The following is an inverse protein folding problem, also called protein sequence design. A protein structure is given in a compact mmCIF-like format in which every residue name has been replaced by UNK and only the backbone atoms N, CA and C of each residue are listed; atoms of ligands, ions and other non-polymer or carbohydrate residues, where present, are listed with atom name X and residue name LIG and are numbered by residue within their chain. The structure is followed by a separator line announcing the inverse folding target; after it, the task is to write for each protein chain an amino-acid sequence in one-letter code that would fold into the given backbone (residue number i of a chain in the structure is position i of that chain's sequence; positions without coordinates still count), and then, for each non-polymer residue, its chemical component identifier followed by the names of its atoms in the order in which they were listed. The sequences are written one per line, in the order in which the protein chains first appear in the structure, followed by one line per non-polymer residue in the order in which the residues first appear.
data_IF_383741743237
#
_entry.id   IF_383741743237
#
_cell.length_a   1.000
_cell.length_b   1.000
_cell.length_c   1.000
_cell.angle_alpha   90.00
_cell.angle_beta   90.00
_cell.angle_gamma   90.00
#
_symmetry.space_group_name_H-M   'P 1'
#
loop_
_entity.id
_entity.type
_entity.pdbx_description
1 polymer ?
#
# COMPACT_ATOMS: atom_id res chain seq x y z
N UNK A 1 29.92 25.80 13.92
CA UNK A 1 28.66 25.23 14.30
C UNK A 1 28.10 24.55 12.76
N UNK A 2 27.81 23.47 12.94
CA UNK A 2 26.87 22.56 11.84
C UNK A 2 25.38 22.83 12.35
N UNK A 3 24.53 23.65 12.00
CA UNK A 3 23.47 23.67 11.69
C UNK A 3 23.05 22.04 11.73
N UNK A 4 22.43 21.59 12.42
CA UNK A 4 21.39 19.75 12.26
C UNK A 4 20.84 19.60 10.90
N UNK A 5 21.55 18.54 10.26
CA UNK A 5 21.17 18.34 8.85
C UNK A 5 19.39 18.46 9.17
N UNK A 6 18.97 18.99 8.40
CA UNK A 6 17.59 18.81 8.34
C UNK A 6 17.11 17.20 8.11
N UNK A 7 16.13 16.34 8.54
CA UNK A 7 16.09 14.89 8.04
C UNK A 7 15.43 15.08 6.85
N UNK A 8 15.71 14.06 5.88
CA UNK A 8 14.49 13.90 4.74
C UNK A 8 13.28 13.56 4.86
N UNK A 9 12.49 14.33 3.75
CA UNK A 9 10.83 14.12 3.82
C UNK A 9 10.66 12.27 4.47
N UNK A 10 10.93 11.63 3.54
CA UNK A 10 11.02 10.05 3.67
C UNK A 10 11.59 9.69 5.08
N UNK A 11 12.67 10.35 5.68
CA UNK A 11 12.68 9.98 7.34
C UNK A 11 11.71 10.95 8.27
N UNK A 12 11.39 11.25 8.22
CA UNK A 12 9.90 12.13 8.64
C UNK A 12 8.82 11.16 8.52
N UNK A 13 8.40 11.05 6.97
CA UNK A 13 7.13 10.28 6.82
C UNK A 13 7.63 8.65 7.58
N UNK A 14 8.60 8.04 7.59
CA UNK A 14 8.79 6.68 8.09
C UNK A 14 8.77 7.02 9.80
N UNK A 15 9.25 8.40 10.48
CA UNK A 15 9.11 8.29 11.63
C UNK A 15 7.32 8.67 11.84
N UNK A 16 6.79 9.33 11.50
CA UNK A 16 5.56 9.32 11.78
C UNK A 16 4.64 8.66 11.64
N UNK A 17 4.55 7.45 10.79
CA UNK A 17 3.97 6.47 10.26
C UNK A 17 4.38 5.51 11.06
N UNK A 18 5.53 5.27 11.79
CA UNK A 18 5.74 4.28 12.61
C UNK A 18 4.75 3.43 13.93
N UNK A 19 4.44 4.10 14.60
CA UNK A 19 2.97 3.76 15.44
C UNK A 19 1.81 3.34 14.75
N UNK A 20 1.39 3.87 13.60
CA UNK A 20 0.11 3.04 12.46
C UNK A 20 0.72 1.95 11.94
N UNK A 21 2.08 2.14 11.60
CA UNK A 21 2.30 0.59 11.04
C UNK A 21 2.50 -0.17 11.65
N UNK A 22 2.76 0.18 12.93
CA UNK A 22 3.17 -0.91 14.39
C UNK A 22 2.00 -1.80 14.58
N UNK A 23 1.16 -0.50 14.42
CA UNK A 23 -0.53 -1.43 15.09
C UNK A 23 -1.66 -2.04 13.56
N UNK A 24 -1.00 -1.38 12.37
CA UNK A 24 -1.01 -2.48 10.95
C UNK A 24 -0.70 -3.96 11.10
N UNK A 25 0.80 -3.92 11.45
CA UNK A 25 1.05 -5.02 11.19
C UNK A 25 0.98 -5.99 12.40
N UNK A 26 0.42 -5.82 13.54
CA UNK A 26 -0.39 -6.15 14.69
C UNK A 26 -1.43 -6.85 14.49
N UNK A 27 -2.72 -5.97 13.80
CA UNK A 27 -3.86 -6.44 12.78
C UNK A 27 -3.48 -7.77 12.34
N UNK A 28 -3.19 -7.70 11.11
CA UNK A 28 -2.69 -8.48 10.08
C UNK A 28 -1.94 -9.89 10.60
N UNK A 29 -1.32 -9.98 11.48
CA UNK A 29 -0.90 -10.90 12.23
C UNK A 29 -2.12 -11.38 13.41
N UNK A 30 -2.67 -11.01 13.85
CA UNK A 30 -4.16 -11.16 14.39
C UNK A 30 -4.90 -11.74 13.55
N UNK A 31 -4.98 -11.50 11.99
CA UNK A 31 -6.03 -12.17 11.60
C UNK A 31 -5.20 -13.51 11.08
N UNK A 32 -4.06 -14.06 11.20
CA UNK A 32 -3.36 -15.28 10.33
C UNK A 32 -3.89 -15.39 9.00
N UNK A 33 -3.59 -14.21 8.19
CA UNK A 33 -3.88 -14.28 6.66
C UNK A 33 -2.95 -15.41 5.86
N UNK A 34 -1.65 -16.25 6.65
CA UNK A 34 -1.21 -17.78 5.86
C UNK A 34 -1.39 -18.49 6.32
N UNK A 35 -2.77 -19.00 7.45
CA UNK A 35 -3.19 -20.28 8.06
C UNK A 35 -4.18 -21.14 7.21
N UNK A 36 -4.61 -20.28 5.80
CA UNK A 36 -5.52 -20.66 5.12
C UNK A 36 -5.63 -20.08 3.87
N UNK A 37 -6.02 -20.68 2.90
CA UNK A 37 -6.07 -19.64 1.80
C UNK A 37 -7.67 -18.88 1.57
N UNK A 38 -8.32 -19.06 2.56
CA UNK A 38 -9.81 -18.46 2.64
C UNK A 38 -9.08 -17.03 3.45
N UNK A 39 -8.69 -17.20 4.29
CA UNK A 39 -8.11 -16.13 5.64
C UNK A 39 -6.97 -15.37 4.43
N UNK A 40 -6.48 -15.93 3.43
CA UNK A 40 -5.53 -15.28 2.77
C UNK A 40 -6.42 -14.68 1.21
N UNK A 41 -7.18 -14.73 0.99
CA UNK A 41 -8.30 -14.32 -0.03
C UNK A 41 -9.03 -12.87 0.76
N UNK A 42 -9.08 -13.42 2.60
CA UNK A 42 -9.41 -11.89 2.76
C UNK A 42 -8.56 -10.68 3.14
N UNK A 43 -7.18 -11.23 2.83
CA UNK A 43 -5.95 -10.69 2.94
C UNK A 43 -5.94 -10.07 1.74
N UNK A 44 -6.04 -10.59 0.57
CA UNK A 44 -6.21 -10.13 -0.92
C UNK A 44 -7.25 -9.31 -1.04
N UNK A 45 -8.38 -9.11 -0.45
CA UNK A 45 -9.96 -8.47 -0.60
C UNK A 45 -9.40 -7.06 0.03
N UNK A 46 -8.74 -6.66 0.84
CA UNK A 46 -8.28 -5.22 1.74
C UNK A 46 -7.08 -4.77 0.45
N UNK A 47 -6.51 -5.68 0.16
CA UNK A 47 -4.98 -5.15 -0.63
C UNK A 47 -6.05 -4.85 -1.85
N UNK A 48 -6.67 -5.34 -2.62
CA UNK A 48 -7.61 -5.03 -3.71
C UNK A 48 -8.12 -3.50 -3.26
N UNK A 49 -9.27 -3.69 -2.20
CA UNK A 49 -9.84 -2.89 -2.34
C UNK A 49 -8.85 -1.13 -1.71
N UNK A 50 -7.52 -0.92 -1.04
CA UNK A 50 -7.04 -0.43 -0.92
C UNK A 50 -5.90 0.20 -2.35
N UNK A 51 -5.99 -0.40 -3.16
CA UNK A 51 -4.82 -0.28 -4.51
C UNK A 51 -6.21 0.45 -5.47
N UNK A 52 -7.07 -0.35 -5.54
CA UNK A 52 -8.56 -0.03 -6.57
C UNK A 52 -8.64 1.79 -6.18
N UNK A 53 -8.83 1.98 -4.95
CA UNK A 53 -8.69 3.59 -4.31
C UNK A 53 -7.89 4.42 -5.01
N UNK A 54 -6.31 4.30 -5.25
CA UNK A 54 -5.43 4.82 -5.75
C UNK A 54 -5.37 4.62 -7.23
N UNK A 55 -6.08 3.55 -7.69
CA UNK A 55 -5.50 3.63 -9.51
C UNK A 55 -5.68 5.24 -10.15
N UNK A 56 -6.88 5.63 -9.54
CA UNK A 56 -6.60 7.43 -9.95
C UNK A 56 -5.28 8.42 -9.67
N UNK A 57 -4.91 7.87 -8.43
CA UNK A 57 -3.49 8.35 -8.23
C UNK A 57 -2.37 8.26 -8.97
N UNK A 58 -2.47 6.85 -9.18
CA UNK A 58 -1.21 5.93 -9.58
C UNK A 58 -1.12 6.44 -11.57
N UNK A 59 -2.35 6.61 -12.07
CA UNK A 59 -2.68 7.54 -13.47
C UNK A 59 -3.16 8.70 -13.31
N UNK A 60 -3.16 9.83 -12.24
CA UNK A 60 -2.40 11.27 -12.24
C UNK A 60 -1.73 11.75 -13.44
N UNK A 61 -1.71 12.40 -13.78
CA UNK A 61 -1.00 13.15 -14.78
C UNK A 61 0.34 14.35 -14.40
N UNK A 62 -0.13 14.77 -13.28
CA UNK A 62 0.52 15.40 -12.77
C UNK A 62 1.65 14.57 -11.69
N UNK A 63 1.24 13.84 -11.03
CA UNK A 63 1.93 12.96 -10.23
C UNK A 63 3.02 11.90 -10.98
N UNK A 64 2.68 11.54 -12.48
CA UNK A 64 3.28 10.85 -13.37
C UNK A 64 4.66 11.44 -13.84
N UNK A 65 4.21 13.25 -14.17
CA UNK A 65 5.24 14.23 -14.11
C UNK A 65 6.68 13.91 -13.28
N UNK A 66 6.17 13.52 -12.38
CA UNK A 66 6.90 13.67 -11.29
C UNK A 66 7.84 12.39 -10.77
N UNK A 67 6.99 10.96 -11.40
CA UNK A 67 6.91 9.85 -11.30
C UNK A 67 7.04 9.01 -12.65
N UNK A 68 7.78 9.21 -13.34
CA UNK A 68 7.47 8.72 -14.70
C UNK A 68 6.82 7.52 -14.87
N UNK A 69 7.30 6.46 -14.31
CA UNK A 69 7.02 4.99 -14.07
C UNK A 69 5.78 4.58 -12.96
N UNK A 70 4.75 5.67 -12.66
CA UNK A 70 3.96 5.15 -11.84
C UNK A 70 3.06 4.47 -12.70
N UNK A 71 2.31 4.71 -13.26
CA UNK A 71 1.14 3.60 -13.48
C UNK A 71 1.80 1.99 -13.75
N UNK A 72 2.97 1.93 -14.09
CA UNK A 72 3.28 0.80 -13.84
C UNK A 72 3.57 -0.22 -12.44
N UNK A 73 3.48 0.78 -11.52
CA UNK A 73 3.79 0.83 -10.10
C UNK A 73 2.25 -0.23 -9.39
N UNK A 74 1.15 0.13 -9.87
CA UNK A 74 0.33 0.03 -9.37
C UNK A 74 -0.11 -1.13 -9.34
N UNK A 75 -0.94 -1.87 -8.00
CA UNK A 75 -0.71 -3.06 -8.02
C UNK A 75 -2.65 -4.01 -7.90
N UNK A 76 -3.07 -3.07 -8.61
CA UNK A 76 -4.95 -3.07 -8.40
C UNK A 76 -4.84 -4.19 -9.28
N UNK A 77 -4.62 -4.25 -10.61
CA UNK A 77 -4.58 -5.79 -11.42
C UNK A 77 -4.11 -6.65 -11.14
N UNK A 78 -3.33 -6.81 -10.35
CA UNK A 78 -2.35 -8.44 -9.79
C UNK A 78 -3.17 -8.68 -8.81
N UNK A 79 -3.48 -7.76 -7.59
CA UNK A 79 -4.44 -7.92 -6.73
C UNK A 79 -6.16 -8.38 -6.83
N UNK A 80 -6.62 -8.25 -8.24
CA UNK A 80 -8.20 -8.36 -9.00
C UNK A 80 -7.70 -10.01 -9.41
N UNK A 81 -6.59 -10.42 -10.05
CA UNK A 81 -6.04 -11.47 -10.59
C UNK A 81 -5.91 -12.26 -9.35
N UNK A 82 -5.51 -12.75 -8.49
CA UNK A 82 -5.37 -12.66 -7.07
C UNK A 82 -6.26 -13.33 -6.96
N UNK A 83 -7.82 -12.54 -6.75
CA UNK A 83 -8.78 -12.79 -6.10
C UNK A 83 -9.21 -13.69 -7.02
N UNK A 84 -8.83 -13.45 -8.28
CA UNK A 84 -9.89 -14.28 -9.74
C UNK A 84 -9.02 -15.92 -9.13
N UNK A 85 -8.08 -16.40 -8.99
CA UNK A 85 -7.43 -16.96 -8.76
C UNK A 85 -7.72 -17.73 -7.24
N UNK A 86 -8.22 -17.06 -6.24
CA UNK A 86 -8.55 -17.65 -5.11
C UNK A 86 -10.16 -17.78 -5.21
N UNK A 87 -10.87 -17.76 -6.55
CA UNK A 87 -12.42 -17.79 -6.35
C UNK A 87 -12.93 -16.94 -5.49
N UNK A 88 -12.25 -15.97 -5.50
CA UNK A 88 -13.31 -14.57 -4.78
C UNK A 88 -13.74 -13.49 -5.65
N UNK A 89 -15.09 -13.44 -5.03
CA UNK A 89 -15.66 -12.05 -5.77
C UNK A 89 -15.07 -10.49 -5.27
N UNK A 90 -14.80 -9.78 -6.30
CA UNK A 90 -14.38 -8.52 -6.43
C UNK A 90 -15.41 -7.88 -5.65
N UNK A 91 -15.15 -7.18 -4.43
CA UNK A 91 -15.93 -6.70 -3.24
C UNK A 91 -16.33 -5.35 -3.44
N UNK A 92 -17.24 -4.91 -3.47
CA UNK A 92 -17.80 -3.62 -3.82
C UNK A 92 -16.96 -2.13 -3.25
N UNK A 93 -17.01 -1.03 -3.69
CA UNK A 93 -16.39 -0.37 -3.03
C UNK A 93 -16.62 0.61 -1.55
N UNK A 94 -15.50 0.54 -0.40
CA UNK A 94 -16.10 1.04 0.49
C UNK A 94 -16.30 2.40 0.55
N UNK A 95 -17.29 3.12 1.58
CA UNK A 95 -17.36 4.17 1.96
C UNK A 95 -16.20 5.06 2.26
N UNK A 96 -15.98 5.97 2.16
CA UNK A 96 -14.25 6.94 2.90
C UNK A 96 -13.10 6.88 1.61
N UNK A 97 -13.05 6.55 0.59
CA UNK A 97 -12.21 6.36 -0.37
C UNK A 97 -11.36 7.77 -0.05
N UNK A 98 -10.64 8.14 -0.40
CA UNK A 98 -9.76 9.01 -1.03
C UNK A 98 -9.90 9.73 -2.28
N UNK A 99 -9.95 10.85 -2.27
CA UNK A 99 -11.15 11.69 -3.18
C UNK A 99 -10.29 12.80 -3.59
N UNK A 100 -9.61 13.04 -4.92
CA UNK A 100 -9.38 14.64 -5.26
C UNK A 100 -8.07 14.77 -3.94
N UNK A 101 -7.36 14.51 -3.57
CA UNK A 101 -6.18 14.86 -2.40
C UNK A 101 -5.64 16.42 -3.23
N UNK A 102 -5.17 16.55 -2.85
CA UNK A 102 -3.55 17.80 -2.93
C UNK A 102 -2.54 17.06 -3.75
N UNK A 103 -1.74 17.28 -4.24
CA UNK A 103 -0.87 17.14 -5.13
C UNK A 103 0.35 16.41 -3.55
N UNK A 104 0.78 17.03 -2.87
CA UNK A 104 1.31 16.77 -1.50
C UNK A 104 0.80 15.14 -0.59
N UNK A 105 -0.78 15.82 -0.18
CA UNK A 105 -1.31 14.69 0.10
C UNK A 105 -1.66 13.06 -0.80
N UNK A 106 -1.48 13.69 -1.70
CA UNK A 106 -1.80 12.12 -2.92
C UNK A 106 -0.10 11.83 -3.29
N UNK A 107 0.99 12.02 -2.70
CA UNK A 107 2.45 11.83 -2.77
C UNK A 107 2.42 10.90 -1.65
N UNK A 108 1.52 11.52 -0.09
CA UNK A 108 1.82 10.36 1.42
C UNK A 108 1.18 9.45 1.12
N UNK A 109 -0.32 9.10 0.31
CA UNK A 109 -0.68 7.64 -0.36
C UNK A 109 0.32 6.78 -0.83
N UNK A 110 0.90 7.96 -1.66
CA UNK A 110 2.06 6.98 -2.80
C UNK A 110 2.65 6.22 -2.17
N UNK A 111 3.31 7.02 -0.95
CA UNK A 111 4.96 6.94 -0.39
C UNK A 111 4.29 5.18 0.77
N UNK A 112 3.12 5.02 1.12
CA UNK A 112 2.58 4.16 1.95
C UNK A 112 1.96 2.93 1.16
N UNK A 113 1.80 2.95 -0.30
CA UNK A 113 1.53 2.20 -0.96
C UNK A 113 2.98 1.44 -1.94
N UNK A 114 3.96 2.29 -1.96
CA UNK A 114 5.25 1.74 -2.09
C UNK A 114 6.23 1.20 -1.46
N UNK A 115 5.81 2.02 -0.18
CA UNK A 115 6.33 0.96 1.47
C UNK A 115 6.44 -0.02 1.37
N UNK A 116 5.12 -0.54 1.01
CA UNK A 116 3.92 -1.76 1.53
C UNK A 116 5.00 -3.14 0.77
N UNK A 117 5.22 -2.03 -0.46
CA UNK A 117 6.40 -3.56 -1.39
C UNK A 117 7.61 -4.54 -0.73
N UNK A 118 7.83 -3.60 0.59
CA UNK A 118 8.92 -3.55 0.95
C UNK A 118 8.44 -5.22 1.80
N UNK A 119 8.10 -5.26 2.29
CA UNK A 119 7.55 -6.32 3.26
C UNK A 119 7.02 -7.69 2.22
N UNK A 120 6.39 -7.15 1.20
CA UNK A 120 5.79 -8.12 0.45
C UNK A 120 6.65 -9.22 -0.33
N UNK A 121 8.31 -8.90 -0.18
CA UNK A 121 9.25 -9.73 0.16
C UNK A 121 9.37 -11.08 0.95
N UNK A 122 8.45 -11.09 2.08
CA UNK A 122 8.63 -11.79 3.11
C UNK A 122 6.96 -12.39 3.18
N UNK A 123 6.14 -11.78 3.23
CA UNK A 123 4.44 -12.19 2.68
C UNK A 123 4.63 -13.42 1.69
N UNK A 124 5.41 -13.24 0.30
CA UNK A 124 5.08 -14.29 -0.65
C UNK A 124 5.55 -15.60 -0.41
N UNK A 125 6.95 -15.51 0.01
CA UNK A 125 7.17 -16.73 0.91
C UNK A 125 6.43 -17.27 1.90
N UNK A 126 5.41 -16.98 2.35
CA UNK A 126 4.64 -17.45 3.62
C UNK A 126 3.01 -17.81 2.34
N UNK A 127 3.25 -17.42 1.41
CA UNK A 127 1.88 -17.72 0.58
C UNK A 127 2.48 -18.81 -0.08
N UNK A 128 3.39 -19.17 -0.30
CA UNK A 128 4.31 -20.22 -0.56
C UNK A 128 3.65 -22.11 -0.22
N UNK A 129 3.40 -21.73 1.43
CA UNK A 129 2.61 -22.58 2.39
C UNK A 129 1.32 -22.90 1.85
N UNK A 130 0.62 -21.90 1.67
CA UNK A 130 -0.71 -22.15 0.84
C UNK A 130 -0.83 -22.60 -0.90
N UNK A 131 0.56 -23.14 -1.51
CA UNK A 131 0.62 -23.44 -2.99
C UNK A 131 0.58 -22.28 -3.90
N UNK A 132 0.11 -20.78 -2.99
CA UNK A 132 0.20 -19.16 -4.08
C UNK A 132 1.70 -18.96 -4.44
N UNK A 133 2.02 -18.57 -5.57
CA UNK A 133 3.05 -17.79 -6.20
C UNK A 133 2.19 -16.37 -6.68
N UNK A 134 3.74 -16.04 -7.53
CA UNK A 134 3.74 -14.37 -8.35
C UNK A 134 2.95 -14.80 -9.53
N UNK A 135 2.67 -16.03 -10.36
CA UNK A 135 2.04 -16.59 -11.29
C UNK A 135 0.32 -16.77 -10.71
N UNK A 136 -0.05 -17.26 -9.81
CA UNK A 136 -1.19 -17.94 -9.19
C UNK A 136 -1.73 -17.30 -7.50
N UNK A 137 -2.54 -16.51 -7.40
CA UNK A 137 -3.28 -15.93 -5.96
C UNK A 137 -2.39 -14.78 -5.65
N UNK A 138 -1.05 -14.39 -5.52
CA UNK A 138 -0.28 -13.82 -4.69
C UNK A 138 0.60 -12.88 -5.94
N UNK A 139 -0.05 -13.14 -7.46
CA UNK A 139 0.61 -11.82 -8.51
C UNK A 139 1.01 -10.75 -7.58
N UNK A 140 -0.07 -9.85 -6.84
CA UNK A 140 0.30 -8.70 -5.65
C UNK A 140 1.25 -8.69 -5.22
N UNK A 141 1.68 -9.71 -4.62
CA UNK A 141 2.87 -10.06 -4.15
C UNK A 141 4.11 -10.61 -4.97
N UNK A 142 3.90 -10.36 -6.29
CA UNK A 142 5.73 -10.75 -6.82
C UNK A 142 6.74 -9.30 -6.99
N UNK A 143 7.82 -10.14 -7.03
CA UNK A 143 8.78 -8.90 -7.42
C UNK A 143 8.24 -7.77 -8.70
N UNK A 144 8.39 -6.82 -8.19
CA UNK A 144 8.69 -5.61 -9.21
C UNK A 144 9.85 -6.04 -10.37
N UNK A 145 9.49 -5.32 -11.74
CA UNK A 145 10.58 -5.30 -12.49
C UNK A 145 11.34 -4.50 -12.16
N UNK A 146 13.26 -4.43 -11.77
CA UNK A 146 13.81 -3.56 -11.50
C UNK A 146 14.35 -3.90 -10.06
N UNK A 147 13.37 -4.57 -9.77
CA UNK A 147 13.48 -5.33 -8.31
C UNK A 147 13.07 -4.22 -6.95
N UNK A 148 12.57 -4.90 -5.98
CA UNK A 148 12.00 -3.62 -4.98
C UNK A 148 12.86 -2.79 -3.82
N UNK A 149 14.08 -3.03 -3.95
CA UNK A 149 14.77 -1.89 -3.46
C UNK A 149 15.37 -0.50 -3.75
N UNK A 150 15.15 -1.08 -5.48
CA UNK A 150 15.62 0.40 -6.37
C UNK A 150 14.65 0.91 -6.49
N UNK A 151 13.55 -0.14 -6.80
CA UNK A 151 11.88 0.85 -7.09
C UNK A 151 11.59 1.90 -5.79
N UNK A 152 11.86 1.38 -4.74
CA UNK A 152 11.66 2.11 -3.28
C UNK A 152 12.95 2.91 -3.38
N UNK A 153 13.88 2.93 -3.37
CA UNK A 153 15.15 3.76 -3.70
C UNK A 153 14.75 4.94 -4.34
N UNK A 154 14.70 4.85 -5.77
CA UNK A 154 14.36 5.68 -7.01
C UNK A 154 12.95 6.27 -6.18
N UNK A 155 11.60 6.06 -6.04
CA UNK A 155 10.86 6.65 -5.82
C UNK A 155 11.03 7.24 -4.35
N UNK A 156 11.97 7.25 -3.25
CA UNK A 156 11.98 7.98 -1.99
C UNK A 156 12.81 9.04 -2.42
N UNK A 157 14.17 8.72 -3.37
CA UNK A 157 14.76 9.94 -3.86
C UNK A 157 14.08 11.06 -4.83
N UNK A 158 13.13 10.99 -5.67
CA UNK A 158 12.24 11.68 -6.38
C UNK A 158 11.78 12.79 -5.18
N UNK A 159 10.32 11.69 -4.31
CA UNK A 159 10.27 12.24 -3.02
C UNK A 159 10.81 13.50 -2.12
N UNK A 160 12.02 13.17 -1.88
CA UNK A 160 12.86 14.05 -0.97
C UNK A 160 13.18 15.19 -2.02
N UNK A 161 13.53 15.23 -3.31
CA UNK A 161 13.83 16.24 -4.14
C UNK A 161 13.24 17.06 -4.49
N UNK A 162 11.72 16.99 -4.16
CA UNK A 162 10.72 17.73 -4.16
C UNK A 162 10.99 19.09 -3.32
N UNK A 163 10.56 20.56 -3.86
CA UNK A 163 10.52 21.64 -2.85
C UNK A 163 9.10 21.27 -1.94
N UNK A 164 8.60 21.55 -1.21
CA UNK A 164 7.15 21.69 -0.66
C UNK A 164 7.55 23.07 -0.04
N UNK A 165 5.92 23.27 0.26
CA UNK A 165 5.91 24.53 1.19
C UNK A 165 5.62 23.65 2.28
N UNK A 166 5.74 24.47 3.25
CA UNK A 166 5.09 24.13 5.03
C UNK A 166 3.89 23.44 5.26
N UNK A 167 3.31 23.98 4.25
CA UNK A 167 1.67 23.32 4.00
C UNK A 167 1.66 21.93 3.39
N UNK A 168 2.48 22.31 2.15
CA UNK A 168 2.96 20.69 1.81
C UNK A 168 3.43 19.46 2.41
N UNK A 169 4.44 20.17 3.43
CA UNK A 169 5.07 19.10 4.40
C UNK A 169 4.08 18.52 5.20
N UNK A 170 3.30 19.74 5.68
CA UNK A 170 2.24 18.80 6.55
C UNK A 170 0.80 17.87 5.89
N UNK A 171 0.72 18.35 4.64
CA UNK A 171 -0.02 17.75 3.65
C UNK A 171 0.23 16.19 3.12
N UNK A 172 1.60 16.10 3.09
CA UNK A 172 1.99 15.01 2.70
C UNK A 172 2.26 14.00 3.75
N UNK A 173 2.33 14.32 4.97
CA UNK A 173 2.80 13.76 6.22
C UNK A 173 1.24 13.12 6.85
N UNK A 174 0.19 14.29 6.81
CA UNK A 174 -0.99 13.59 6.93
C UNK A 174 -2.08 12.50 5.79
N UNK A 175 -1.14 13.00 4.92
CA UNK A 175 -1.59 11.81 3.31
C UNK A 175 -1.01 10.42 4.24
N UNK A 176 -0.02 10.16 4.28
CA UNK A 176 0.83 8.84 4.53
C UNK A 176 0.16 8.33 5.98
N UNK A 177 -0.18 9.08 6.87
CA UNK A 177 -1.28 8.76 8.52
C UNK A 177 -2.64 8.29 7.93
N UNK A 178 -3.48 9.05 7.02
CA UNK A 178 -4.49 9.03 6.50
C UNK A 178 -4.72 7.19 4.99
N UNK A 179 -3.43 7.26 4.58
CA UNK A 179 -3.56 5.99 3.98
C UNK A 179 -3.11 4.85 4.87
N UNK A 180 -2.36 4.82 5.71
CA UNK A 180 -2.24 3.52 7.15
C UNK A 180 -3.60 3.33 7.87
N UNK A 181 -4.43 4.08 7.90
CA UNK A 181 -5.89 4.38 8.86
C UNK A 181 -6.56 3.91 8.13
N UNK A 182 -6.62 4.12 6.90
CA UNK A 182 -7.74 3.87 5.79
C UNK A 182 -7.73 2.09 5.41
N UNK A 183 -6.11 1.89 4.95
CA UNK A 183 -5.69 0.48 5.18
C UNK A 183 -6.24 -0.44 6.02
N UNK A 184 -6.06 -0.45 7.52
CA UNK A 184 -6.48 -0.68 8.96
C UNK A 184 -8.48 -0.77 8.67
N UNK A 185 -9.42 0.22 7.95
CA UNK A 185 -10.48 -0.33 8.07
C UNK A 185 -10.98 -0.95 6.87
N UNK A 186 -10.27 -0.77 5.68
CA UNK A 186 -10.18 -1.93 5.07
C UNK A 186 -9.90 -3.42 5.44
N UNK A 187 -9.01 -3.60 6.10
CA UNK A 187 -8.27 -4.43 6.61
C UNK A 187 -9.76 -5.42 7.24
N UNK A 188 -10.09 -4.66 8.54
CA UNK A 188 -10.76 -4.70 9.48
C UNK A 188 -12.61 -5.14 8.30
N UNK A 189 -12.86 -4.28 7.53
CA UNK A 189 -13.57 -4.75 6.42
C UNK A 189 -13.57 -6.38 6.12
N UNK A 190 -12.48 -6.41 5.35
CA UNK A 190 -11.99 -7.78 4.56
C UNK A 190 -12.80 -8.72 5.49
N UNK A 191 -11.80 -9.04 6.71
CA UNK A 191 -12.54 -9.77 7.46
C UNK A 191 -13.57 -9.60 8.56
N UNK A 192 -14.26 -8.90 8.47
CA UNK A 192 -15.86 -8.95 9.40
C UNK A 192 -17.01 -9.44 8.44
N UNK A 193 -16.48 -10.01 7.45
CA UNK A 193 -17.48 -10.57 6.73
C UNK A 193 -17.65 -12.43 7.16
N UNK A 194 -17.35 -12.79 8.30
CA UNK A 194 -17.33 -13.88 8.78
C UNK A 194 -18.21 -13.69 9.62
N UNK A 195 -19.43 -12.18 10.21
CA UNK A 195 -20.82 -12.43 10.73
C UNK A 195 -21.42 -13.24 10.19
N UNK A 196 -21.49 -14.47 10.05
CA UNK A 196 -22.51 -15.16 9.51
C UNK A 196 -22.65 -15.99 8.19
N UNK A 197 -22.96 -17.61 8.34
CA UNK A 197 -23.62 -18.36 9.73
C UNK A 197 -23.05 -19.77 9.97
N UNK A 198 -22.87 -19.84 11.41
CA UNK A 198 -23.96 -21.29 11.64
C UNK A 198 -24.35 -20.63 12.76
#
# INVERSE_FOLDING_TARGET
MSTPEKALRSQRLNQITHEPHSKLDALVKAHAPFETRANFARFVVAQYLFQSELVSLYNDAELTAIVPDLPARCRAEAAKADLADLDTEVPAPVAGAVKNPSKARALGWIFVSEGSKLGAAFLIKRAVALELSETFGARHLGEPEGGRAEGWKSFVRTLDSLQFSAEEEAEVEQGAIDAFNRFTVLLEQAYATEAEPA
#
